data_IF_055432524077
#
_entry.id   IF_055432524077
#
_cell.length_a   1.000
_cell.length_b   1.000
_cell.length_c   1.000
_cell.angle_alpha   90.00
_cell.angle_beta   90.00
_cell.angle_gamma   90.00
#
_symmetry.space_group_name_H-M   'P 1'
#
loop_
_entity.id
_entity.type
_entity.pdbx_description
1 polymer ?
#
# COMPACT_ATOMS: atom_id res chain seq x y z
N UNK A 1 -7.39 -7.08 16.66
CA UNK A 1 -6.42 -7.58 16.31
C UNK A 1 -5.24 -6.69 17.35
N UNK A 2 -4.29 -7.37 17.52
CA UNK A 2 -2.70 -7.05 18.51
C UNK A 2 -1.94 -6.33 17.73
N UNK A 3 -1.84 -6.29 16.38
CA UNK A 3 -1.15 -6.22 15.49
C UNK A 3 0.37 -7.07 15.04
N UNK A 4 -0.18 -8.28 15.94
CA UNK A 4 0.97 -9.21 15.74
C UNK A 4 1.24 -9.87 14.55
N UNK A 5 -0.06 -9.62 13.22
CA UNK A 5 0.31 -10.36 11.93
C UNK A 5 1.31 -9.76 11.35
N UNK A 6 1.18 -8.04 11.88
CA UNK A 6 2.70 -7.40 10.87
C UNK A 6 3.81 -7.90 11.09
N UNK A 7 4.70 -8.52 9.73
CA UNK A 7 5.85 -9.00 10.19
C UNK A 7 6.80 -8.02 10.48
N UNK A 8 7.96 -8.46 11.68
CA UNK A 8 8.40 -7.02 11.48
C UNK A 8 9.86 -7.25 10.65
N UNK A 9 10.08 -5.92 10.79
CA UNK A 9 11.48 -5.68 9.13
C UNK A 9 12.21 -6.71 9.83
N UNK A 10 12.70 -6.86 11.29
CA UNK A 10 14.14 -7.86 11.70
C UNK A 10 13.56 -9.35 10.90
N UNK A 11 12.58 -9.49 10.66
CA UNK A 11 12.19 -11.01 10.19
C UNK A 11 11.84 -11.22 8.67
N UNK A 12 11.47 -10.25 8.33
CA UNK A 12 10.95 -10.17 6.79
C UNK A 12 11.94 -9.71 5.90
N UNK A 13 13.04 -9.06 6.20
CA UNK A 13 13.55 -8.16 5.32
C UNK A 13 14.77 -9.49 4.97
N UNK A 14 15.62 -9.94 5.83
CA UNK A 14 16.57 -11.37 5.75
C UNK A 14 16.14 -12.33 5.18
N UNK A 15 14.61 -12.97 5.08
CA UNK A 15 13.70 -13.74 4.51
C UNK A 15 13.90 -13.34 2.83
N UNK A 16 13.12 -12.34 2.80
CA UNK A 16 13.26 -11.71 1.70
C UNK A 16 14.79 -12.04 0.95
N UNK A 17 15.67 -11.41 1.52
CA UNK A 17 17.46 -10.72 1.04
C UNK A 17 17.17 -12.90 0.49
N UNK A 18 17.38 -13.84 1.33
CA UNK A 18 17.49 -14.81 1.47
C UNK A 18 17.15 -15.78 0.09
N UNK A 19 15.73 -15.52 0.20
CA UNK A 19 14.95 -15.65 -1.36
C UNK A 19 15.51 -14.86 -2.24
N UNK A 20 15.56 -13.33 -2.71
CA UNK A 20 16.07 -12.88 -3.67
C UNK A 20 17.03 -13.56 -4.41
N UNK A 21 18.19 -13.75 -3.26
CA UNK A 21 19.33 -14.44 -3.40
C UNK A 21 19.63 -15.97 -4.15
N UNK A 22 18.66 -16.76 -3.71
CA UNK A 22 18.85 -18.06 -3.96
C UNK A 22 17.75 -18.06 -5.42
N UNK A 23 17.21 -16.83 -5.91
CA UNK A 23 16.40 -17.01 -7.07
C UNK A 23 17.53 -16.32 -8.27
N UNK A 24 18.14 -15.86 -7.67
CA UNK A 24 19.07 -14.96 -8.39
C UNK A 24 20.34 -16.20 -8.55
N UNK A 25 20.37 -16.80 -7.91
CA UNK A 25 21.62 -18.27 -8.72
C UNK A 25 20.82 -19.58 -9.25
N UNK A 26 19.23 -19.29 -9.24
CA UNK A 26 18.64 -20.16 -10.25
C UNK A 26 17.92 -21.48 -9.08
N UNK A 27 18.23 -21.83 -7.94
CA UNK A 27 18.04 -22.85 -7.16
C UNK A 27 16.66 -23.20 -7.13
N UNK A 28 16.02 -22.43 -7.59
CA UNK A 28 14.40 -22.56 -7.57
C UNK A 28 13.71 -22.94 -9.16
N UNK A 29 12.93 -24.26 -9.34
CA UNK A 29 12.67 -24.29 -10.67
C UNK A 29 10.87 -23.89 -10.76
N UNK A 30 10.83 -22.94 -10.22
CA UNK A 30 8.97 -22.12 -9.97
C UNK A 30 9.40 -20.66 -10.15
N UNK A 31 8.55 -20.21 -10.93
CA UNK A 31 8.09 -18.20 -11.07
C UNK A 31 8.10 -17.66 -9.54
N UNK A 32 8.45 -17.20 -8.78
CA UNK A 32 7.76 -16.17 -7.63
C UNK A 32 7.13 -15.12 -8.48
N UNK A 33 5.63 -14.70 -7.69
CA UNK A 33 5.31 -13.49 -7.84
C UNK A 33 5.02 -12.82 -6.13
N UNK A 34 5.47 -11.55 -5.99
CA UNK A 34 5.13 -10.91 -4.82
C UNK A 34 4.36 -9.57 -5.33
N UNK A 35 2.97 -9.91 -5.42
CA UNK A 35 1.39 -9.20 -5.65
C UNK A 35 1.62 -8.07 -4.22
N UNK A 36 2.30 -6.72 -4.59
CA UNK A 36 1.73 -5.55 -3.45
C UNK A 36 0.21 -5.37 -3.66
N UNK A 37 -0.16 -4.78 -2.98
CA UNK A 37 -1.33 -4.84 -2.18
C UNK A 37 -1.90 -3.16 -3.25
N UNK A 38 -0.55 -2.08 -3.30
CA UNK A 38 -0.89 -1.25 -4.90
C UNK A 38 0.19 -1.06 -5.42
N UNK A 39 0.60 -0.07 -6.40
CA UNK A 39 1.73 0.66 -7.05
C UNK A 39 2.37 1.11 -6.31
N UNK A 40 2.38 1.42 -4.69
CA UNK A 40 3.53 1.90 -4.07
C UNK A 40 3.94 0.62 -3.40
N UNK A 41 3.51 -0.51 -3.41
CA UNK A 41 3.79 -1.57 -2.37
C UNK A 41 4.80 -2.37 -3.01
N UNK A 42 5.18 -2.27 -4.32
CA UNK A 42 6.84 -2.42 -4.69
C UNK A 42 7.57 -2.30 -3.59
N UNK A 43 7.78 -0.66 -3.69
CA UNK A 43 8.62 -0.22 -2.59
C UNK A 43 9.03 -1.11 -1.21
N UNK A 44 8.07 -1.25 -0.32
CA UNK A 44 7.65 -2.12 0.64
C UNK A 44 8.15 -3.64 0.73
N UNK A 45 7.66 -4.88 -0.28
CA UNK A 45 7.74 -5.25 -0.32
C UNK A 45 9.03 -5.93 -1.30
N UNK A 46 9.92 -5.18 -2.09
CA UNK A 46 10.74 -5.46 -2.92
C UNK A 46 12.32 -4.08 -2.43
N UNK A 47 11.81 -3.27 -2.80
CA UNK A 47 12.85 -1.67 -2.17
C UNK A 47 13.48 -1.74 -0.90
N UNK A 48 12.77 -1.43 -0.68
CA UNK A 48 13.49 -1.37 1.03
C UNK A 48 14.18 -2.19 2.00
N UNK A 49 13.89 -4.21 1.92
CA UNK A 49 14.49 -5.14 1.94
C UNK A 49 15.68 -4.85 1.33
N UNK A 50 15.82 -5.17 -0.16
CA UNK A 50 17.19 -5.13 -0.69
C UNK A 50 17.81 -3.38 -0.74
N UNK A 51 17.28 -2.66 -0.10
CA UNK A 51 18.25 -1.06 0.02
C UNK A 51 18.65 -1.22 1.60
N UNK A 52 17.95 -1.73 2.78
CA UNK A 52 18.22 -2.23 3.47
C UNK A 52 19.85 -2.47 3.91
N UNK A 53 20.04 -3.55 2.56
CA UNK A 53 21.49 -4.99 2.92
C UNK A 53 22.05 -4.44 1.65
N UNK A 54 22.12 -2.83 1.02
CA UNK A 54 22.82 -2.60 0.32
C UNK A 54 22.76 -3.34 -1.45
N UNK A 55 21.26 -4.53 -1.61
CA UNK A 55 21.07 -4.73 -2.73
C UNK A 55 20.57 -4.52 -3.95
N UNK A 56 20.64 -3.54 -4.28
CA UNK A 56 18.99 -3.24 -5.11
C UNK A 56 19.86 -3.47 -6.66
N UNK A 57 20.96 -3.87 -6.61
CA UNK A 57 21.40 -4.72 -7.90
C UNK A 57 20.34 -5.89 -7.98
N UNK A 58 19.85 -6.35 -7.10
CA UNK A 58 18.69 -7.77 -7.14
C UNK A 58 17.49 -7.41 -7.62
N UNK A 59 17.20 -5.86 -7.52
CA UNK A 59 15.75 -5.67 -8.21
C UNK A 59 15.55 -5.63 -9.38
N UNK A 60 16.03 -5.37 -10.03
CA UNK A 60 15.93 -5.41 -11.53
C UNK A 60 16.42 -6.51 -12.04
N UNK A 61 17.19 -7.39 -11.60
CA UNK A 61 17.75 -8.54 -12.53
C UNK A 61 16.67 -9.78 -11.90
N UNK A 62 16.33 -9.76 -10.83
CA UNK A 62 15.63 -10.90 -9.78
C UNK A 62 13.83 -10.79 -10.11
N UNK A 63 13.21 -9.22 -9.94
CA UNK A 63 12.27 -9.07 -9.39
C UNK A 63 11.61 -8.18 -11.04
N UNK A 64 12.36 -7.60 -11.89
CA UNK A 64 12.35 -7.34 -13.02
C UNK A 64 11.27 -5.72 -12.57
N UNK A 65 11.70 -4.94 -11.42
CA UNK A 65 11.49 -3.95 -11.02
C UNK A 65 12.44 -2.57 -10.98
N UNK A 66 11.77 -1.57 -11.83
CA UNK A 66 12.20 -0.48 -11.79
C UNK A 66 11.81 0.74 -10.86
N UNK A 67 12.96 0.85 -10.40
CA UNK A 67 12.97 1.91 -9.38
C UNK A 67 12.83 3.73 -10.15
N UNK A 68 12.39 4.03 -11.14
CA UNK A 68 12.81 5.23 -11.39
C UNK A 68 13.41 6.23 -10.88
N UNK A 69 14.42 6.65 -10.98
CA UNK A 69 15.11 7.63 -9.97
C UNK A 69 14.39 9.00 -9.86
N UNK A 70 13.68 9.02 -10.27
CA UNK A 70 12.85 10.37 -10.16
C UNK A 70 11.95 10.72 -9.05
N UNK A 71 12.62 11.08 -8.40
CA UNK A 71 12.60 10.80 -6.51
C UNK A 71 11.34 12.78 -6.28
N UNK A 72 11.70 13.45 -7.39
CA UNK A 72 11.32 14.97 -7.77
C UNK A 72 10.01 14.71 -7.96
N UNK A 73 8.92 14.23 -8.29
CA UNK A 73 7.37 14.59 -8.39
C UNK A 73 6.66 14.66 -7.16
N UNK A 74 5.63 15.12 -7.46
CA UNK A 74 4.47 15.63 -6.30
C UNK A 74 4.11 14.91 -5.80
N UNK A 75 4.50 15.35 -4.24
CA UNK A 75 3.57 13.83 -3.23
C UNK A 75 1.86 14.05 -3.82
N UNK A 76 1.70 12.62 -3.82
CA UNK A 76 0.14 12.55 -4.85
C UNK A 76 0.14 11.31 -3.75
N UNK A 77 -1.46 11.17 -3.42
CA UNK A 77 -1.91 10.02 -2.56
C UNK A 77 -1.77 8.84 -3.77
N UNK A 78 -1.35 7.92 -3.29
CA UNK A 78 -1.23 6.16 -3.98
C UNK A 78 -1.89 5.30 -3.96
N UNK A 79 -2.91 5.64 -2.86
CA UNK A 79 -4.32 4.62 -2.90
C UNK A 79 -5.86 4.83 -3.54
N UNK A 80 -5.36 4.05 -4.40
CA UNK A 80 -6.86 3.96 -5.30
C UNK A 80 -8.33 4.01 -5.31
N UNK A 81 -8.42 3.38 -3.56
CA UNK A 81 -9.59 3.15 -3.35
C UNK A 81 -10.75 3.78 -3.48
N UNK A 82 -11.55 3.55 -4.27
CA UNK A 82 -12.97 4.99 -4.76
C UNK A 82 -12.23 5.57 -5.64
N UNK A 83 -11.22 5.41 -6.41
CA UNK A 83 -10.69 6.63 -7.51
C UNK A 83 -10.69 5.94 -8.66
N UNK A 84 -9.97 4.31 -8.66
CA UNK A 84 -9.56 3.52 -9.69
C UNK A 84 -10.11 2.01 -9.38
N UNK A 85 -10.69 1.60 -8.16
CA UNK A 85 -10.63 0.34 -7.65
C UNK A 85 -12.14 0.60 -6.14
N UNK A 86 -12.73 -0.45 -6.54
CA UNK A 86 -13.63 -0.43 -5.81
C UNK A 86 -13.91 -2.30 -5.39
N UNK A 87 -14.37 -2.62 -4.52
CA UNK A 87 -14.97 -4.23 -4.03
C UNK A 87 -16.49 -4.42 -3.60
N UNK A 88 -17.03 -5.20 -3.98
CA UNK A 88 -18.36 -5.90 -3.28
C UNK A 88 -18.65 -7.00 -2.97
N UNK A 89 -18.72 -7.04 -1.67
CA UNK A 89 -19.01 -8.14 -1.01
C UNK A 89 -20.17 -8.81 -1.58
N UNK A 90 -20.74 -10.28 -0.87
CA UNK A 90 -21.48 -11.04 -1.52
C UNK A 90 -22.95 -10.81 -0.55
N UNK A 91 -22.88 -9.64 0.34
CA UNK A 91 -24.10 -8.89 0.35
C UNK A 91 -24.96 -7.86 -0.43
N UNK A 92 -23.70 -7.15 -1.39
CA UNK A 92 -24.15 -6.80 -2.61
C UNK A 92 -23.32 -4.87 -1.74
N UNK A 93 -22.73 -4.77 -0.76
CA UNK A 93 -22.37 -3.39 -0.44
C UNK A 93 -21.07 -3.40 -0.89
N UNK A 94 -20.87 -2.07 -0.98
CA UNK A 94 -20.19 -1.61 -2.30
C UNK A 94 -18.65 -0.79 -1.13
N UNK A 95 -17.52 -1.17 -1.53
CA UNK A 95 -16.16 -0.53 -0.60
C UNK A 95 -15.18 -0.11 -1.37
N UNK A 96 -14.10 1.11 -0.85
CA UNK A 96 -13.11 1.20 -2.04
C UNK A 96 -12.26 0.52 -2.49
N UNK A 97 -11.60 -0.39 -1.98
CA UNK A 97 -10.86 -1.40 -1.97
C UNK A 97 -11.17 -2.98 -1.23
N UNK A 98 -10.76 -4.13 -1.96
CA UNK A 98 -10.98 -5.42 -1.17
C UNK A 98 -10.74 -5.17 0.57
N UNK A 99 -9.70 -4.63 0.43
CA UNK A 99 -8.69 -4.54 2.59
C UNK A 99 -10.17 -3.51 3.38
N UNK A 100 -11.09 -2.94 2.60
CA UNK A 100 -12.18 -2.37 3.82
C UNK A 100 -13.17 -3.47 3.63
N UNK A 101 -13.27 -4.45 3.09
CA UNK A 101 -14.51 -4.88 3.06
C UNK A 101 -14.81 -5.21 4.86
N UNK A 102 -16.00 -5.69 4.88
CA UNK A 102 -16.33 -5.57 6.32
C UNK A 102 -16.13 -4.71 7.89
N UNK A 103 -15.99 -3.24 6.89
CA UNK A 103 -15.56 -1.91 7.81
C UNK A 103 -16.71 -1.32 7.31
N UNK A 104 -17.70 -1.45 8.27
CA UNK A 104 -19.17 -0.98 8.54
C UNK A 104 -19.06 0.78 8.11
N UNK A 105 -18.17 1.38 8.41
CA UNK A 105 -18.38 3.08 8.13
C UNK A 105 -17.25 3.46 6.80
N UNK A 106 -16.81 2.62 6.04
CA UNK A 106 -16.48 2.30 4.50
C UNK A 106 -17.39 1.86 3.62
N UNK A 107 -18.69 1.59 3.93
CA UNK A 107 -19.76 0.80 3.36
C UNK A 107 -20.34 1.98 2.07
N UNK A 108 -20.04 2.02 1.05
CA UNK A 108 -20.05 3.37 -0.49
C UNK A 108 -21.81 3.51 -0.40
N UNK A 109 -22.29 2.10 -0.35
CA UNK A 109 -23.50 1.93 -0.75
C UNK A 109 -23.86 0.54 -0.89
N UNK A 110 -25.11 0.44 -1.31
CA UNK A 110 -25.58 -1.15 -2.00
C UNK A 110 -26.14 -1.21 -3.28
N UNK A 111 -25.36 -2.68 -4.20
CA UNK A 111 -25.76 -2.15 -5.24
C UNK A 111 -26.78 -3.36 -5.71
N UNK A 112 -27.72 -4.10 -4.61
CA UNK A 112 -28.96 -4.41 -4.29
C UNK A 112 -30.30 -3.03 -3.92
N UNK A 113 -29.76 -2.20 -3.81
CA UNK A 113 -30.36 -1.01 -3.58
C UNK A 113 -30.69 0.09 -4.41
N UNK A 114 -29.39 -0.02 -4.89
CA UNK A 114 -29.25 1.65 -5.96
C UNK A 114 -28.59 1.15 -7.20
N UNK A 115 -28.08 2.17 -7.86
CA UNK A 115 -27.32 1.62 -9.65
C UNK A 115 -26.17 1.88 -8.95
N UNK A 116 -25.25 1.19 -9.42
CA UNK A 116 -23.52 1.12 -9.14
C UNK A 116 -23.42 2.57 -9.55
N UNK A 117 -23.79 2.62 -10.54
CA UNK A 117 -23.38 4.83 -11.08
C UNK A 117 -23.44 5.94 -9.88
N UNK A 118 -24.33 5.42 -9.31
CA UNK A 118 -24.94 6.46 -8.26
C UNK A 118 -24.50 6.21 -7.22
N UNK A 119 -23.41 5.18 -7.05
CA UNK A 119 -23.13 4.63 -5.85
C UNK A 119 -21.45 5.57 -6.23
N UNK A 120 -21.08 5.61 -7.42
CA UNK A 120 -19.67 5.51 -7.82
C UNK A 120 -19.57 6.85 -7.88
N UNK A 121 -20.46 7.65 -8.19
CA UNK A 121 -20.86 8.65 -8.52
C UNK A 121 -21.01 9.79 -7.07
N UNK A 122 -22.09 9.84 -6.53
CA UNK A 122 -22.66 10.28 -5.38
C UNK A 122 -22.00 10.01 -4.26
N UNK A 123 -21.53 8.92 -3.65
CA UNK A 123 -20.95 7.94 -2.33
C UNK A 123 -20.47 8.88 -1.79
N UNK A 124 -20.70 9.62 -0.53
CA UNK A 124 -19.89 10.19 0.79
C UNK A 124 -18.71 9.45 0.99
N UNK A 125 -18.68 8.47 1.17
CA UNK A 125 -17.44 7.48 1.39
C UNK A 125 -16.23 7.78 0.23
N UNK A 126 -16.98 7.52 -1.52
CA UNK A 126 -15.78 7.41 -2.49
C UNK A 126 -15.47 8.83 -2.59
N UNK A 127 -16.37 10.06 -1.96
CA UNK A 127 -16.11 11.15 -2.83
C UNK A 127 -14.75 11.68 -1.51
N UNK A 128 -15.14 11.25 0.03
CA UNK A 128 -14.28 11.73 0.90
C UNK A 128 -12.88 10.31 0.72
N UNK A 129 -12.48 9.89 0.03
CA UNK A 129 -11.99 8.82 -0.52
C UNK A 129 -10.64 9.76 -1.30
N UNK A 130 -11.70 10.40 -2.24
CA UNK A 130 -11.03 11.13 -3.13
C UNK A 130 -10.14 12.49 -3.07
N UNK A 131 -10.88 12.78 -2.15
CA UNK A 131 -10.64 14.44 -1.95
C UNK A 131 -9.40 14.45 -1.06
N UNK A 132 -8.81 12.99 -0.25
CA UNK A 132 -7.76 12.63 0.53
C UNK A 132 -6.57 13.67 -0.23
N UNK A 133 -5.71 14.49 0.24
CA UNK A 133 -4.59 15.32 -0.54
C UNK A 133 -3.23 14.33 0.27
N UNK A 134 -1.85 14.73 -0.22
CA UNK A 134 -0.84 14.85 0.45
C UNK A 134 -0.69 15.13 2.08
N UNK A 135 -1.49 16.98 1.65
CA UNK A 135 -1.68 17.51 2.93
C UNK A 135 -2.17 17.89 4.17
N UNK A 136 -3.56 16.61 3.71
CA UNK A 136 -4.38 15.85 5.12
C UNK A 136 -3.82 15.12 5.71
N UNK A 137 -2.27 14.15 4.89
CA UNK A 137 -1.96 13.10 5.72
C UNK A 137 -1.25 13.92 7.34
N UNK A 138 -1.19 12.85 8.14
CA UNK A 138 -0.83 13.55 9.58
C UNK A 138 0.31 12.09 9.86
N UNK A 139 1.07 12.42 11.20
CA UNK A 139 1.92 11.67 11.78
C UNK A 139 3.52 11.41 10.63
N UNK A 140 3.73 10.09 10.93
CA UNK A 140 5.36 10.34 10.11
C UNK A 140 5.23 10.12 8.69
N UNK A 141 4.11 10.31 8.17
CA UNK A 141 4.09 10.16 6.54
C UNK A 141 4.32 11.80 6.37
N UNK A 142 3.29 12.53 7.23
CA UNK A 142 3.46 14.47 7.11
C UNK A 142 4.88 14.55 6.97
N UNK A 143 5.48 14.47 7.62
CA UNK A 143 7.17 14.45 7.83
C UNK A 143 8.08 14.29 7.06
N UNK A 144 7.76 12.78 6.21
CA UNK A 144 8.15 11.69 5.41
C UNK A 144 8.68 12.50 4.25
N UNK A 145 10.01 12.65 3.45
CA UNK A 145 11.03 13.08 2.66
C UNK A 145 11.01 12.56 1.04
N UNK A 146 9.96 10.97 1.31
CA UNK A 146 9.68 10.58 0.04
C UNK A 146 8.36 10.57 -0.58
N UNK A 147 8.63 11.81 -1.72
CA UNK A 147 7.77 12.11 -2.13
C UNK A 147 6.85 10.80 -3.00
N UNK A 148 7.34 9.95 -3.71
CA UNK A 148 6.87 8.95 -4.32
C UNK A 148 6.06 8.00 -3.65
N UNK A 149 6.30 7.33 -2.29
CA UNK A 149 5.38 6.48 -1.71
C UNK A 149 4.40 6.58 -2.03
N UNK A 150 3.51 7.84 -2.10
CA UNK A 150 2.19 8.04 -2.01
C UNK A 150 1.43 7.91 -0.88
N UNK A 151 2.02 8.14 0.59
CA UNK A 151 1.25 7.91 1.76
C UNK A 151 0.99 6.57 2.13
N UNK A 152 1.30 5.27 1.55
CA UNK A 152 0.81 4.12 1.70
C UNK A 152 -0.74 4.01 1.53
N UNK A 153 -1.38 2.42 1.99
CA UNK A 153 -2.51 2.02 2.64
C UNK A 153 -3.57 2.73 3.48
N UNK A 154 -4.60 3.56 3.07
CA UNK A 154 -5.12 3.99 3.39
C UNK A 154 -6.20 3.52 4.48
N UNK A 155 -6.31 1.95 4.29
CA UNK A 155 -6.89 1.16 5.05
C UNK A 155 -6.24 0.79 6.12
N UNK A 156 -4.59 0.43 5.86
CA UNK A 156 -4.17 0.30 6.86
C UNK A 156 -3.71 0.97 7.43
N UNK A 157 -3.69 2.55 7.54
CA UNK A 157 -3.63 3.46 8.46
C UNK A 157 -5.25 3.94 9.17
N UNK A 158 -6.01 3.57 8.83
CA UNK A 158 -7.59 3.37 9.92
C UNK A 158 -7.54 2.41 10.68
N UNK A 159 -7.01 0.80 10.63
CA UNK A 159 -7.26 0.10 10.78
C UNK A 159 -5.86 -0.12 12.31
N UNK A 160 -5.15 0.73 11.94
CA UNK A 160 -3.69 0.97 12.77
C UNK A 160 -3.66 2.29 13.69
N UNK A 161 -4.03 3.39 12.96
CA UNK A 161 -3.81 4.56 13.13
C UNK A 161 -5.44 5.38 13.70
N UNK A 162 -6.42 4.94 13.04
CA UNK A 162 -7.96 4.76 13.88
C UNK A 162 -8.24 6.29 12.86
N UNK A 163 -7.59 6.44 12.00
CA UNK A 163 -8.20 7.91 10.41
C UNK A 163 -7.43 6.86 9.28
N UNK A 164 -8.66 7.29 8.21
CA UNK A 164 -7.64 7.30 7.04
C UNK A 164 -6.33 8.15 6.61
N UNK A 165 -6.52 9.39 7.44
CA UNK A 165 -5.60 10.48 7.24
C UNK A 165 -4.44 9.73 8.34
N UNK A 166 -4.30 8.57 8.76
CA UNK A 166 -3.04 8.66 9.54
C UNK A 166 -1.94 8.00 8.63
N UNK A 167 -0.78 7.78 9.22
CA UNK A 167 0.09 7.19 8.90
C UNK A 167 0.14 5.67 8.47
N UNK A 168 0.94 5.46 7.60
CA UNK A 168 0.30 3.45 7.39
C UNK A 168 1.65 2.97 7.95
N UNK A 169 1.24 2.45 9.06
CA UNK A 169 1.84 1.92 10.00
C UNK A 169 2.63 0.33 9.36
N UNK A 170 2.33 0.13 8.76
CA UNK A 170 3.05 -1.02 7.66
C UNK A 170 4.43 -0.54 6.94
N UNK A 171 4.68 0.52 7.24
CA UNK A 171 5.62 1.56 6.60
C UNK A 171 6.95 0.99 7.68
N UNK A 172 7.94 0.70 6.83
CA UNK A 172 9.31 0.14 7.58
C UNK A 172 10.15 1.53 7.41
N UNK A 173 9.77 2.10 6.67
CA UNK A 173 10.96 3.41 6.39
C UNK A 173 10.95 4.55 7.79
N UNK A 174 12.15 3.98 8.53
CA UNK A 174 13.21 4.80 8.97
C UNK A 174 13.58 6.05 8.46
N UNK A 175 13.14 7.41 8.76
CA UNK A 175 13.70 8.54 7.90
C UNK A 175 15.30 8.31 9.30
N UNK A 176 16.03 8.20 8.21
CA UNK A 176 17.91 9.00 9.04
C UNK A 176 17.77 10.27 9.35
N UNK A 177 17.62 10.71 10.62
CA UNK A 177 17.50 12.10 10.53
C UNK A 177 18.84 12.52 9.82
N UNK A 178 19.17 12.93 9.13
CA UNK A 178 20.87 13.82 8.90
C UNK A 178 20.91 14.51 9.82
#
# INVERSE_FOLDING_TARGET
>A
NDGSILADKKHWYPVFLDLTERLSRGEFNVKFKIVPPNESGVFWTHYFPLAFYNRLDLLEDVWHQKVDGNFDKPKEIACQAGVRACSINHKGDVYGCDLMNGIDELVAGNVKEQKFSEIWHNSVIFNKLRSITFNDISGKCAECTLSWCGGGCRCSALELDGTLLGSDLACFYEQRVR
#
